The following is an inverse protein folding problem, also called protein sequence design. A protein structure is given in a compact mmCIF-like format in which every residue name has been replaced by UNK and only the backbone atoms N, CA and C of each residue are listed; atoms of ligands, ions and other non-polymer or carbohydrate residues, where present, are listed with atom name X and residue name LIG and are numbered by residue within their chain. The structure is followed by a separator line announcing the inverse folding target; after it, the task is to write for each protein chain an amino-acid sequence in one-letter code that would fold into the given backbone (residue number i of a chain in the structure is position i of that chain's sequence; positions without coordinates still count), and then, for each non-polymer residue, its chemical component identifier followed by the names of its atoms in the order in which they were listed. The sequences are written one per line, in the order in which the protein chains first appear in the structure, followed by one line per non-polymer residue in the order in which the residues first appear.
data_IF_508570201012
#
_entry.id   IF_508570201012
#
_cell.length_a   1.000
_cell.length_b   1.000
_cell.length_c   1.000
_cell.angle_alpha   90.00
_cell.angle_beta   90.00
_cell.angle_gamma   90.00
#
_symmetry.space_group_name_H-M   'P 1'
#
loop_
_entity.id
_entity.type
_entity.pdbx_description
1 polymer ?
#
# COMPACT_ATOMS: atom_id res chain seq x y z
N UNK A 1 -25.41 13.10 -3.11
CA UNK A 1 -23.89 13.98 -2.51
C UNK A 1 -23.30 13.05 -1.92
N UNK A 2 -22.93 12.12 -2.65
CA UNK A 2 -21.44 11.07 -2.02
C UNK A 2 -20.90 10.76 -2.80
N UNK A 3 -19.89 11.49 -3.40
CA UNK A 3 -18.67 11.16 -4.49
C UNK A 3 -17.41 11.72 -3.70
N UNK A 4 -17.62 12.64 -2.54
CA UNK A 4 -16.25 13.65 -2.38
C UNK A 4 -15.39 12.75 -1.27
N UNK A 5 -15.85 12.52 -0.29
CA UNK A 5 -15.77 11.63 0.90
C UNK A 5 -15.13 9.99 1.06
N UNK A 6 -15.37 9.50 -0.51
CA UNK A 6 -14.86 7.93 -0.76
C UNK A 6 -13.41 8.44 -1.47
N UNK A 7 -13.71 9.30 -2.04
CA UNK A 7 -12.24 9.64 -3.09
C UNK A 7 -11.25 10.59 -1.84
N UNK A 8 -11.30 11.02 -0.79
CA UNK A 8 -10.56 11.98 0.55
C UNK A 8 -9.92 10.77 1.02
N UNK A 9 -10.84 9.78 1.40
CA UNK A 9 -10.28 8.73 2.19
C UNK A 9 -9.65 7.95 1.14
N UNK A 10 -9.65 7.79 -0.10
CA UNK A 10 -8.55 6.87 -0.93
C UNK A 10 -6.72 7.27 -0.88
N UNK A 11 -7.06 8.83 -0.88
CA UNK A 11 -5.98 9.36 -1.21
C UNK A 11 -5.66 9.54 0.57
N UNK A 12 -6.28 9.40 1.80
CA UNK A 12 -5.49 9.12 3.04
C UNK A 12 -5.41 8.20 2.67
N UNK A 13 -5.62 6.56 2.20
CA UNK A 13 -5.18 5.68 2.85
C UNK A 13 -3.96 4.99 1.65
N UNK A 14 -4.16 5.82 0.42
CA UNK A 14 -2.91 5.80 -0.44
C UNK A 14 -1.27 6.59 0.34
N UNK A 15 -1.49 7.61 0.61
CA UNK A 15 -0.48 8.46 1.63
C UNK A 15 -0.11 7.76 3.31
N UNK A 16 -0.67 7.21 3.44
CA UNK A 16 -0.97 6.32 5.09
C UNK A 16 0.01 5.06 4.61
N UNK A 17 -0.48 4.74 3.30
CA UNK A 17 0.74 2.89 2.78
C UNK A 17 1.63 3.76 2.63
N UNK A 18 1.47 4.59 1.95
CA UNK A 18 3.58 5.33 1.33
C UNK A 18 3.74 5.54 2.23
N UNK A 19 3.62 6.33 3.51
CA UNK A 19 4.29 6.46 4.81
C UNK A 19 4.67 5.39 5.73
N UNK A 20 4.12 4.03 5.77
CA UNK A 20 4.27 2.95 6.32
C UNK A 20 4.77 2.02 5.83
N UNK A 21 5.23 2.10 4.49
CA UNK A 21 6.39 0.98 3.52
C UNK A 21 7.75 2.05 3.68
N UNK A 22 7.36 3.39 3.79
CA UNK A 22 8.89 4.19 3.69
C UNK A 22 9.16 4.09 5.56
N UNK A 23 8.45 3.58 6.66
CA UNK A 23 9.15 3.11 7.72
C UNK A 23 9.66 2.25 7.39
N UNK A 24 9.12 1.18 7.04
CA UNK A 24 9.77 -0.23 7.41
C UNK A 24 11.05 -0.70 6.06
N UNK A 25 11.48 0.73 5.23
CA UNK A 25 12.15 0.69 4.88
C UNK A 25 13.81 -0.22 5.09
N UNK A 26 14.65 -0.21 4.99
CA UNK A 26 15.96 -0.73 5.51
C UNK A 26 16.27 -0.98 6.76
N UNK A 27 14.99 -1.90 7.51
CA UNK A 27 15.07 -2.75 8.14
C UNK A 27 13.93 -1.75 9.11
N UNK A 28 13.72 -0.75 9.36
CA UNK A 28 12.35 0.04 10.31
C UNK A 28 11.41 -1.11 10.55
N UNK A 29 11.22 -0.16 11.43
CA UNK A 29 9.52 -1.17 12.24
C UNK A 29 8.98 0.07 12.44
N UNK A 30 7.59 -0.30 12.73
CA UNK A 30 6.26 0.28 13.41
C UNK A 30 6.28 -0.47 15.14
N UNK A 31 5.40 0.36 15.89
CA UNK A 31 4.86 -0.27 17.39
C UNK A 31 4.03 -2.05 16.95
N UNK A 32 3.22 -1.84 15.52
CA UNK A 32 3.10 -3.28 15.43
C UNK A 32 3.67 -4.53 14.94
N UNK A 33 4.80 -4.16 14.42
CA UNK A 33 5.76 -5.30 14.19
C UNK A 33 6.24 -6.39 15.13
N UNK A 34 5.42 -7.49 14.89
CA UNK A 34 5.83 -8.47 15.72
C UNK A 34 7.24 -9.84 15.33
N UNK A 35 6.72 -11.02 15.83
CA UNK A 35 7.85 -11.91 15.57
C UNK A 35 7.54 -12.54 13.97
N UNK A 36 6.28 -12.51 13.86
CA UNK A 36 5.33 -12.84 12.59
C UNK A 36 5.43 -11.93 11.27
N UNK A 37 6.40 -10.77 11.71
CA UNK A 37 6.11 -9.51 10.87
C UNK A 37 5.51 -8.66 11.00
N UNK A 38 4.82 -7.49 10.08
CA UNK A 38 3.82 -6.45 10.72
C UNK A 38 3.01 -6.66 9.23
N UNK A 39 1.66 -6.54 9.92
CA UNK A 39 0.22 -6.38 9.09
C UNK A 39 -0.06 -5.47 8.50
N UNK A 40 0.97 -4.18 9.34
CA UNK A 40 0.44 -3.12 9.07
C UNK A 40 1.08 -2.80 7.52
N UNK A 41 2.81 -3.34 7.64
CA UNK A 41 3.60 -2.92 6.01
C UNK A 41 2.54 -4.37 5.13
N UNK A 42 2.76 -5.53 5.33
CA UNK A 42 1.79 -6.31 4.90
C UNK A 42 0.51 -5.52 3.62
N UNK A 43 -0.42 -4.97 4.68
CA UNK A 43 -1.55 -4.04 4.33
C UNK A 43 -1.12 -3.00 3.18
N UNK A 44 -0.10 -2.39 3.54
CA UNK A 44 0.49 -0.93 2.85
C UNK A 44 1.31 -1.42 1.48
N UNK A 45 1.73 -2.52 1.34
CA UNK A 45 2.05 -2.93 -0.27
C UNK A 45 1.17 -3.24 -0.94
N UNK A 46 0.32 -4.54 -0.08
CA UNK A 46 -0.92 -4.59 -1.35
C UNK A 46 -1.52 -3.12 -1.37
N UNK A 47 -1.88 -2.07 -0.21
CA UNK A 47 -2.76 -1.20 -0.67
C UNK A 47 -2.36 -0.31 -1.98
N UNK A 48 -0.94 0.03 -2.26
CA UNK A 48 0.05 0.80 -3.32
C UNK A 48 -0.26 -0.45 -4.48
N UNK A 49 -0.05 -1.55 -4.02
CA UNK A 49 -0.19 -2.40 -5.53
C UNK A 49 -1.65 -2.59 -6.46
N UNK A 50 -2.76 -1.90 -5.89
CA UNK A 50 -3.98 -1.60 -6.52
C UNK A 50 -3.74 -0.33 -7.22
N UNK A 51 -3.11 0.77 -6.94
CA UNK A 51 -2.81 1.89 -8.17
C UNK A 51 -1.30 1.86 -9.13
N UNK A 52 -1.60 2.54 -9.93
CA UNK A 52 -0.49 2.10 -10.82
C UNK A 52 0.74 3.28 -10.04
N UNK A 53 0.41 4.48 -9.66
CA UNK A 53 1.79 5.08 -8.94
C UNK A 53 2.56 4.61 -7.89
N UNK A 54 1.26 4.21 -7.11
CA UNK A 54 1.72 2.54 -5.67
C UNK A 54 2.90 1.77 -6.48
N UNK A 55 2.40 1.20 -7.24
CA UNK A 55 3.44 0.28 -8.34
C UNK A 55 4.78 0.76 -8.64
N UNK A 56 4.35 1.54 -9.57
CA UNK A 56 5.76 2.43 -9.64
C UNK A 56 6.88 2.80 -8.46
N UNK A 57 6.20 3.11 -7.36
CA UNK A 57 6.87 3.82 -5.92
C UNK A 57 7.37 2.44 -5.96
N UNK A 58 6.65 0.91 -5.66
CA UNK A 58 7.29 -0.41 -4.75
C UNK A 58 8.55 -0.67 -5.53
N UNK A 59 8.60 -0.67 -6.86
CA UNK A 59 9.33 -1.04 -8.14
C UNK A 59 10.39 0.32 -7.87
N UNK A 60 10.63 0.75 -7.41
CA UNK A 60 11.79 1.69 -6.93
C UNK A 60 12.75 1.48 -5.76
N UNK A 61 11.48 0.96 -4.96
CA UNK A 61 11.79 0.31 -3.72
C UNK A 61 12.94 -1.02 -3.78
N UNK A 62 12.45 -1.72 -4.88
CA UNK A 62 13.01 -2.82 -5.12
C UNK A 62 11.78 -4.47 -4.67
N UNK A 63 11.02 -4.17 -4.56
CA UNK A 63 9.56 -4.87 -4.22
C UNK A 63 9.35 -5.53 -5.42
N UNK A 64 9.13 -6.78 -5.21
CA UNK A 64 8.93 -7.76 -6.32
C UNK A 64 6.88 -7.71 -6.56
N UNK A 65 6.65 -7.05 -7.15
CA UNK A 65 5.04 -6.43 -7.99
C UNK A 65 4.87 -7.48 -9.20
N UNK A 66 3.72 -8.07 -8.60
CA UNK A 66 2.94 -8.72 -9.49
C UNK A 66 2.52 -7.81 -10.19
N UNK A 67 2.40 -7.79 -11.52
CA UNK A 67 1.73 -6.92 -12.88
C UNK A 67 0.42 -7.39 -12.76
N UNK A 68 -0.07 -8.91 -12.67
CA UNK A 68 -0.98 -9.65 -13.12
C UNK A 68 -2.59 -9.14 -11.99
N UNK A 69 -2.50 -8.33 -10.81
CA UNK A 69 -3.66 -8.03 -10.40
C UNK A 69 -4.54 -6.77 -11.15
N UNK A 70 -4.96 -7.18 -11.97
CA UNK A 70 -6.48 -7.21 -13.22
C UNK A 70 -7.50 -7.99 -12.77
N UNK A 71 -7.46 -8.35 -11.24
CA UNK A 71 -8.76 -9.06 -10.75
C UNK A 71 -9.67 -8.19 -10.34
N UNK A 72 -10.83 -7.91 -10.35
CA UNK A 72 -11.71 -7.43 -9.71
C UNK A 72 -12.57 -6.62 -10.60
N UNK A 73 -13.53 -6.24 -11.94
CA UNK A 73 -14.26 -5.40 -11.88
C UNK A 73 -15.09 -6.58 -11.53
N UNK A 74 -16.39 -5.89 -11.31
CA UNK A 74 -17.67 -6.33 -10.74
C UNK A 74 -18.74 -6.30 -11.77
N UNK A 75 -19.06 -7.76 -12.43
CA UNK A 75 -20.33 -7.58 -13.68
C UNK A 75 -21.28 -7.00 -13.25
#
# INVERSE_FOLDING_TARGET
MSGSDESDRAVDRFESARNTVLQHRDGGTCFHCGDGGCGQHTWAVEELGRHRGGRVFLRQLGFPIDDSTEEGQPR
#
